data_IF_622102539197
#
_entry.id   IF_622102539197
#
_cell.length_a   1.000
_cell.length_b   1.000
_cell.length_c   1.000
_cell.angle_alpha   90.00
_cell.angle_beta   90.00
_cell.angle_gamma   90.00
#
_symmetry.space_group_name_H-M   'P 1'
#
loop_
_entity.id
_entity.type
_entity.pdbx_description
1 polymer ?
#
# COMPACT_ATOMS: atom_id res chain seq x y z
N UNK A 1 -16.03 -5.07 -10.64
CA UNK A 1 -16.71 -4.73 -9.13
C UNK A 1 -15.27 -4.04 -8.69
N UNK A 2 -14.68 -3.24 -8.54
CA UNK A 2 -13.69 -2.46 -7.34
C UNK A 2 -14.37 -2.93 -6.02
N UNK A 3 -13.70 -3.61 -5.32
CA UNK A 3 -13.73 -3.81 -4.12
C UNK A 3 -13.02 -2.91 -2.87
N UNK A 4 -13.73 -2.23 -2.31
CA UNK A 4 -13.12 -0.98 -1.14
C UNK A 4 -12.70 -1.80 -0.18
N UNK A 5 -11.83 -1.40 0.81
CA UNK A 5 -11.00 -2.04 1.65
C UNK A 5 -10.76 -3.53 1.81
N UNK A 6 -10.64 -4.16 0.60
CA UNK A 6 -9.94 -5.40 0.41
C UNK A 6 -8.65 -5.47 1.55
N UNK A 7 -8.02 -5.06 1.56
CA UNK A 7 -6.54 -4.73 2.90
C UNK A 7 -7.18 -4.83 4.17
N UNK A 8 -8.45 -4.37 4.86
CA UNK A 8 -8.67 -4.56 5.89
C UNK A 8 -9.08 -6.26 5.79
N UNK A 9 -10.02 -6.57 5.19
CA UNK A 9 -10.81 -8.02 4.74
C UNK A 9 -9.49 -9.15 5.81
N UNK A 10 -10.57 -9.81 7.02
CA UNK A 10 -9.42 -10.59 7.98
C UNK A 10 -8.61 -9.67 8.46
N UNK A 11 -8.50 -8.42 8.16
CA UNK A 11 -7.38 -7.73 9.62
C UNK A 11 -7.50 -8.84 11.12
N UNK A 12 -6.18 -8.68 11.54
CA UNK A 12 -6.19 -8.82 12.77
C UNK A 12 -5.21 -7.57 13.56
N UNK A 13 -6.02 -6.96 14.40
CA UNK A 13 -5.09 -5.74 15.12
C UNK A 13 -3.83 -5.92 15.53
N UNK A 14 -2.83 -5.65 15.47
CA UNK A 14 -1.45 -6.07 15.78
C UNK A 14 -1.64 -5.91 17.38
N UNK A 15 -0.78 -6.68 18.45
CA UNK A 15 -1.32 -5.94 20.06
C UNK A 15 0.31 -5.34 20.09
N UNK A 16 0.20 -4.09 20.95
CA UNK A 16 1.35 -3.76 21.35
C UNK A 16 2.09 -4.44 22.49
N UNK A 17 3.02 -4.79 22.16
CA UNK A 17 4.27 -5.85 23.05
C UNK A 17 3.97 -4.92 24.57
N UNK A 18 3.93 -3.99 24.51
CA UNK A 18 4.14 -3.06 25.75
C UNK A 18 2.74 -3.41 26.86
N UNK A 19 1.77 -3.23 25.82
CA UNK A 19 0.45 -3.02 26.26
C UNK A 19 -0.13 -3.98 27.25
N UNK A 20 -0.65 -3.49 28.69
CA UNK A 20 -1.31 -4.42 29.45
C UNK A 20 -2.90 -4.92 29.42
N UNK A 21 -3.68 -3.85 27.91
CA UNK A 21 -4.87 -3.56 27.48
C UNK A 21 -5.57 -5.03 27.07
N UNK A 22 -6.26 -5.59 26.85
CA UNK A 22 -7.13 -6.77 26.75
C UNK A 22 -8.51 -6.39 25.78
N UNK A 23 -8.49 -5.44 24.59
CA UNK A 23 -10.00 -5.18 24.52
C UNK A 23 -9.90 -6.26 23.52
N UNK A 24 -11.90 -6.48 23.83
CA UNK A 24 -12.45 -7.43 23.83
C UNK A 24 -12.98 -7.83 22.25
N UNK A 25 -12.28 -6.56 21.17
CA UNK A 25 -12.84 -6.03 19.90
C UNK A 25 -11.62 -5.16 19.22
N UNK A 26 -11.19 -5.52 17.55
CA UNK A 26 -10.42 -5.20 17.04
C UNK A 26 -11.28 -3.77 16.52
N UNK A 27 -12.46 -3.40 16.59
CA UNK A 27 -13.31 -2.27 16.06
C UNK A 27 -13.18 -1.08 17.19
N UNK A 28 -12.65 -1.53 18.49
CA UNK A 28 -12.58 -0.63 19.64
C UNK A 28 -11.10 0.19 19.55
N UNK A 29 -10.49 -0.59 19.02
CA UNK A 29 -8.59 -0.01 19.06
C UNK A 29 -8.74 1.19 18.05
N UNK A 30 -8.28 1.98 18.14
CA UNK A 30 -7.57 2.75 17.30
C UNK A 30 -6.94 2.59 16.10
N UNK A 31 -6.82 2.18 14.42
CA UNK A 31 -5.53 2.09 14.13
C UNK A 31 -4.42 1.83 14.13
N UNK A 32 -3.17 0.61 14.26
CA UNK A 32 -2.11 1.01 15.24
C UNK A 32 -1.13 1.90 14.52
N UNK A 33 -1.56 1.87 12.64
CA UNK A 33 -0.74 2.72 12.08
C UNK A 33 -1.18 4.56 12.12
N UNK A 34 -2.13 4.41 13.00
CA UNK A 34 -2.88 5.83 13.00
C UNK A 34 -1.98 6.54 14.04
N UNK A 35 -1.12 5.87 14.83
CA UNK A 35 -0.77 6.18 16.19
C UNK A 35 0.83 5.77 16.07
N UNK A 36 1.36 4.63 15.40
CA UNK A 36 2.39 4.42 15.36
C UNK A 36 3.19 4.93 13.91
N UNK A 37 2.43 5.79 13.09
CA UNK A 37 3.10 6.24 11.99
C UNK A 37 2.93 8.50 12.52
N UNK A 38 4.34 8.78 12.81
CA UNK A 38 4.20 9.71 13.34
C UNK A 38 4.20 10.87 12.05
N UNK A 39 4.80 10.78 10.73
CA UNK A 39 4.83 11.83 9.73
C UNK A 39 3.19 11.74 9.64
N UNK A 40 2.52 12.77 9.61
CA UNK A 40 1.66 13.33 8.53
C UNK A 40 1.17 12.73 7.31
N UNK A 41 2.02 12.81 6.23
CA UNK A 41 2.05 12.67 5.23
C UNK A 41 2.00 11.06 4.58
N UNK A 42 2.62 10.69 5.27
CA UNK A 42 3.14 9.20 5.57
C UNK A 42 1.77 8.60 6.12
N UNK A 43 1.29 8.51 7.19
CA UNK A 43 0.10 8.31 7.90
C UNK A 43 -0.93 8.34 6.75
N UNK A 44 -1.16 9.56 5.98
CA UNK A 44 -2.38 9.85 5.09
C UNK A 44 -2.32 9.33 4.21
N UNK A 45 -0.89 9.01 3.64
CA UNK A 45 -0.91 7.73 2.22
C UNK A 45 -1.22 6.28 2.51
N UNK A 46 -0.75 5.84 3.51
CA UNK A 46 -1.32 4.85 3.91
C UNK A 46 -2.55 4.65 4.12
N UNK A 47 -3.19 5.46 5.09
CA UNK A 47 -4.93 5.43 5.53
C UNK A 47 -5.66 5.81 4.41
N UNK A 48 -5.20 6.21 3.31
CA UNK A 48 -5.69 6.03 1.77
C UNK A 48 -5.66 5.27 0.75
N UNK A 49 -4.39 4.51 1.08
CA UNK A 49 -4.20 3.25 0.50
C UNK A 49 -5.22 2.00 1.41
N UNK A 50 -5.33 1.70 2.58
CA UNK A 50 -5.83 1.14 3.36
C UNK A 50 -7.21 1.34 3.18
N UNK A 51 -8.31 2.31 3.18
CA UNK A 51 -9.19 2.77 3.12
C UNK A 51 -9.68 2.33 1.64
N UNK A 52 -9.23 2.01 0.83
CA UNK A 52 -9.60 2.11 -0.90
C UNK A 52 -9.73 3.41 -1.48
N UNK A 53 -9.44 4.50 -0.86
CA UNK A 53 -9.05 5.78 -0.74
C UNK A 53 -7.75 6.69 -1.25
N UNK A 54 -7.52 5.86 -2.31
CA UNK A 54 -5.97 6.27 -3.15
C UNK A 54 -6.73 6.92 -4.15
N UNK A 55 -7.11 8.41 -3.55
CA UNK A 55 -7.43 9.22 -4.41
C UNK A 55 -6.82 10.73 -5.02
N UNK A 56 -6.72 10.60 -6.40
CA UNK A 56 -8.01 10.58 -7.44
C UNK A 56 -7.37 9.69 -8.86
N UNK A 57 -6.89 8.80 -9.03
CA UNK A 57 -7.96 7.90 -10.03
C UNK A 57 -7.83 6.29 -9.68
N UNK A 58 -7.51 6.28 -8.49
CA UNK A 58 -7.60 4.95 -7.42
C UNK A 58 -6.81 3.65 -7.87
N UNK A 59 -6.09 3.19 -8.64
CA UNK A 59 -5.68 2.15 -9.51
C UNK A 59 -6.77 1.49 -10.03
N UNK A 60 -5.97 1.24 -11.66
CA UNK A 60 -7.55 0.38 -12.19
C UNK A 60 -8.48 -0.74 -11.72
N UNK A 61 -7.34 -1.52 -10.96
CA UNK A 61 -7.70 -2.52 -9.77
C UNK A 61 -7.76 -2.45 -9.04
N UNK A 62 -8.90 -3.58 -7.87
CA UNK A 62 -8.60 -3.86 -6.57
C UNK A 62 -7.93 -4.35 -6.02
N UNK A 63 -7.47 -4.74 -4.68
CA UNK A 63 -6.16 -5.62 -4.08
C UNK A 63 -6.36 -7.08 -4.00
N UNK A 64 -5.34 -7.67 -4.66
CA UNK A 64 -5.80 -8.84 -4.79
C UNK A 64 -6.69 -9.88 -5.92
N UNK A 65 -6.92 -8.76 -6.92
CA UNK A 65 -7.61 -8.97 -7.98
C UNK A 65 -7.33 -9.69 -8.89
N UNK A 66 -7.60 -11.18 -9.24
CA UNK A 66 -7.50 -12.27 -10.06
C UNK A 66 -8.14 -11.42 -11.47
N UNK A 67 -8.29 -12.43 -12.56
CA UNK A 67 -8.75 -12.20 -13.68
C UNK A 67 -10.29 -12.85 -13.44
N UNK A 68 -11.40 -12.63 -14.32
CA UNK A 68 -11.97 -13.17 -14.16
C UNK A 68 -12.79 -12.93 -15.63
N UNK A 69 -13.26 -13.52 -16.23
CA UNK A 69 -13.62 -13.92 -17.41
C UNK A 69 -14.94 -12.84 -17.60
N UNK A 70 -14.81 -12.11 -18.68
CA UNK A 70 -15.49 -10.91 -19.44
C UNK A 70 -14.91 -9.24 -18.57
N UNK A 71 -14.06 -9.54 -18.44
CA UNK A 71 -13.35 -8.79 -17.85
C UNK A 71 -12.60 -7.82 -19.04
N UNK A 72 -12.55 -6.63 -19.46
CA UNK A 72 -12.20 -5.59 -19.86
C UNK A 72 -10.44 -5.45 -19.29
N UNK A 73 -9.70 -6.73 -19.75
CA UNK A 73 -8.48 -6.43 -19.52
C UNK A 73 -7.27 -5.52 -19.49
N UNK A 74 -8.03 -4.82 -20.85
CA UNK A 74 -6.86 -3.37 -21.65
C UNK A 74 -6.95 -2.61 -20.36
N UNK A 75 -8.43 -2.08 -20.24
CA UNK A 75 -8.43 -1.05 -19.51
C UNK A 75 -8.12 -0.73 -17.42
N UNK A 76 -7.78 -2.41 -17.01
CA UNK A 76 -7.60 -2.74 -16.03
C UNK A 76 -5.83 -2.89 -15.91
N UNK A 77 -5.09 -2.91 -16.76
CA UNK A 77 -3.23 -2.90 -16.82
C UNK A 77 -3.16 -1.75 -16.41
N UNK A 78 -1.90 -2.03 -15.49
CA UNK A 78 -0.48 -1.24 -15.12
C UNK A 78 -0.16 0.09 -16.01
N UNK A 79 -0.41 1.41 -15.78
CA UNK A 79 -0.32 2.05 -16.48
C UNK A 79 1.47 1.96 -16.88
N UNK A 80 1.95 1.50 -15.98
CA UNK A 80 3.34 1.57 -15.86
C UNK A 80 3.91 -0.04 -17.32
N UNK A 81 3.82 -0.71 -16.85
CA UNK A 81 3.92 -2.41 -17.57
C UNK A 81 3.32 -2.49 -18.50
N UNK A 82 1.83 -2.07 -18.64
CA UNK A 82 1.13 -3.07 -19.39
C UNK A 82 0.56 -4.30 -19.39
N UNK A 83 1.35 -4.94 -18.38
CA UNK A 83 1.39 -6.54 -18.82
C UNK A 83 0.74 -7.19 -17.17
N UNK A 84 0.28 -6.21 -16.44
CA UNK A 84 -0.60 -7.11 -15.00
C UNK A 84 -1.43 -5.88 -14.64
N UNK A 85 -2.20 -6.52 -14.02
CA UNK A 85 -3.57 -5.55 -13.26
C UNK A 85 -2.90 -4.24 -12.68
N UNK A 86 -3.15 -3.19 -12.52
CA UNK A 86 -2.95 -2.09 -11.91
C UNK A 86 -3.49 -2.34 -10.79
N UNK A 87 -3.04 -2.86 -9.09
CA UNK A 87 -3.07 -3.04 -7.93
C UNK A 87 -1.76 -2.50 -7.83
N UNK A 88 -2.13 -2.09 -6.23
CA UNK A 88 -1.10 -1.47 -4.71
C UNK A 88 -0.19 -2.47 -5.06
N UNK A 89 -0.51 -3.70 -4.43
CA UNK A 89 0.54 -4.61 -4.59
C UNK A 89 1.47 -4.77 -5.98
N UNK A 90 0.39 -4.96 -6.92
CA UNK A 90 1.81 -4.74 -8.16
C UNK A 90 2.51 -3.30 -8.49
N UNK A 91 2.26 -2.17 -8.19
CA UNK A 91 3.06 -1.30 -8.74
C UNK A 91 3.96 -1.15 -7.30
N UNK A 92 3.71 -1.28 -6.32
CA UNK A 92 4.58 -1.05 -5.30
C UNK A 92 5.34 -2.02 -4.89
N UNK A 93 4.87 -3.54 -5.05
CA UNK A 93 6.22 -4.65 -4.18
C UNK A 93 6.47 -5.55 -5.64
N UNK A 94 6.08 -5.61 -6.94
CA UNK A 94 6.14 -6.54 -8.23
C UNK A 94 6.70 -5.52 -9.13
N UNK A 95 5.59 -4.24 -9.75
CA UNK A 95 6.49 -3.74 -11.34
C UNK A 95 7.71 -3.39 -11.44
N UNK A 96 8.45 -3.77 -11.89
CA UNK A 96 9.94 -3.79 -12.64
C UNK A 96 10.06 -2.18 -13.55
N UNK A 97 9.30 -1.49 -14.06
CA UNK A 97 9.36 -0.89 -15.33
C UNK A 97 10.11 0.08 -14.76
N UNK A 98 9.53 1.01 -13.71
CA UNK A 98 10.51 2.39 -13.54
C UNK A 98 11.65 1.89 -12.34
N UNK A 99 12.50 2.57 -12.88
CA UNK A 99 14.05 2.45 -12.07
C UNK A 99 13.84 3.09 -10.25
N UNK A 100 13.39 4.01 -10.21
CA UNK A 100 13.32 4.44 -9.03
C UNK A 100 12.66 3.60 -8.02
N UNK A 101 11.25 3.12 -8.34
CA UNK A 101 10.42 2.34 -7.87
C UNK A 101 10.76 0.98 -7.43
N UNK A 102 12.02 0.71 -8.77
CA UNK A 102 12.88 -1.15 -8.16
C UNK A 102 13.72 -0.32 -7.25
N UNK A 103 14.63 0.75 -7.15
CA UNK A 103 15.47 1.00 -5.71
C UNK A 103 14.95 1.00 -5.05
N UNK A 104 13.95 1.81 -4.54
CA UNK A 104 13.01 2.63 -3.46
C UNK A 104 12.28 1.08 -2.76
N UNK A 105 12.17 0.28 -3.62
CA UNK A 105 11.48 -1.33 -3.15
C UNK A 105 12.72 -2.48 -2.68
N UNK A 106 13.96 -1.95 -3.19
CA UNK A 106 14.81 -2.94 -2.87
C UNK A 106 15.83 -2.49 -1.73
N UNK A 107 15.88 -1.06 -1.77
CA UNK A 107 16.20 -0.45 -0.11
C UNK A 107 15.21 -0.82 0.76
N UNK A 108 13.77 -0.59 0.60
CA UNK A 108 12.99 -1.02 1.36
C UNK A 108 12.85 -2.50 2.53
N UNK A 109 13.09 -3.36 1.36
CA UNK A 109 12.50 -4.89 1.42
C UNK A 109 14.28 -5.36 1.91
N UNK A 110 15.16 -4.74 1.37
CA UNK A 110 16.52 -5.22 2.71
C UNK A 110 16.18 -4.31 4.06
N UNK A 111 15.92 -3.25 4.18
CA UNK A 111 15.63 -2.80 5.53
C UNK A 111 14.66 -3.19 6.69
N UNK A 112 13.98 -4.19 6.10
CA UNK A 112 13.15 -4.92 6.65
C UNK A 112 13.28 -6.63 6.56
N UNK A 113 14.46 -6.78 6.42
CA UNK A 113 14.97 -8.05 6.08
C UNK A 113 14.42 -9.45 5.08
N UNK A 114 13.90 -8.57 4.39
CA UNK A 114 13.27 -9.50 2.44
C UNK A 114 13.98 -9.17 2.12
N UNK A 115 14.15 -10.81 1.10
CA UNK A 115 14.89 -10.78 -0.40
C UNK A 115 14.40 -9.99 -0.86
N UNK A 116 14.83 -8.99 -1.61
CA UNK A 116 13.99 -8.13 -2.98
C UNK A 116 14.49 -9.50 -4.30
N UNK A 117 14.85 -9.88 -4.18
CA UNK A 117 15.20 -11.12 -5.84
C UNK A 117 14.58 -12.27 -5.77
N UNK A 118 13.75 -12.42 -4.50
CA UNK A 118 12.76 -13.43 -4.01
C UNK A 118 11.61 -13.27 -5.02
N UNK A 119 11.27 -14.29 -6.40
CA UNK A 119 9.97 -14.20 -6.97
C UNK A 119 8.93 -14.84 -6.11
N UNK A 120 7.95 -13.49 -6.40
CA UNK A 120 6.52 -13.80 -5.31
C UNK A 120 5.51 -14.07 -6.78
N UNK A 121 4.84 -14.62 -6.24
CA UNK A 121 3.33 -14.92 -6.77
C UNK A 121 2.25 -13.54 -6.87
N UNK A 122 1.65 -13.19 -7.47
CA UNK A 122 0.64 -12.28 -7.39
C UNK A 122 -0.27 -12.26 -5.86
N UNK A 123 -0.53 -13.69 -6.04
CA UNK A 123 -0.90 -13.56 -4.14
C UNK A 123 -0.21 -13.46 -3.02
N UNK A 124 0.95 -13.99 -3.04
CA UNK A 124 2.04 -13.73 -2.17
C UNK A 124 2.27 -12.00 -2.29
N UNK A 125 2.53 -11.47 -3.64
CA UNK A 125 2.72 -10.09 -3.31
C UNK A 125 1.71 -9.37 -2.24
N UNK A 126 0.57 -9.46 -2.52
CA UNK A 126 -0.99 -9.05 -2.14
C UNK A 126 -0.83 -9.33 -0.52
N UNK A 127 -0.61 -10.72 0.22
CA UNK A 127 -0.34 -10.95 1.44
C UNK A 127 0.63 -10.40 2.02
N UNK A 128 1.69 -10.28 1.54
CA UNK A 128 3.08 -9.38 1.74
C UNK A 128 2.77 -8.19 2.31
N UNK A 129 1.81 -7.43 1.25
CA UNK A 129 1.78 -6.12 1.22
C UNK A 129 1.00 -5.45 2.82
N UNK A 130 -0.06 -7.07 2.90
CA UNK A 130 -0.87 -7.17 4.19
C UNK A 130 -0.11 -7.22 4.96
N UNK A 131 0.69 -7.86 5.00
CA UNK A 131 1.41 -8.25 6.50
C UNK A 131 2.54 -7.11 6.71
N UNK A 132 3.15 -6.42 5.65
CA UNK A 132 3.79 -5.27 6.07
C UNK A 132 3.01 -4.14 6.35
N UNK A 133 1.53 -4.35 5.96
CA UNK A 133 0.91 -2.79 6.72
C UNK A 133 0.33 -3.15 8.32
N UNK A 134 0.23 -4.53 8.28
CA UNK A 134 -0.23 -4.53 9.78
C UNK A 134 0.37 -5.52 10.76
N UNK A 135 1.91 -4.84 10.37
CA UNK A 135 3.08 -5.22 11.50
C UNK A 135 3.73 -3.93 12.22
N UNK A 136 3.16 -4.12 13.37
CA UNK A 136 3.56 -2.91 14.88
C UNK A 136 4.72 -2.26 14.57
N UNK A 137 5.53 -2.88 14.49
CA UNK A 137 7.24 -2.65 14.44
C UNK A 137 7.42 -2.21 12.55
N UNK A 138 6.94 -2.68 11.95
CA UNK A 138 7.21 -2.49 10.03
C UNK A 138 6.39 -1.27 9.58
N UNK A 139 5.10 -0.74 10.45
CA UNK A 139 4.26 -0.10 9.90
C UNK A 139 4.91 1.22 9.61
N UNK A 140 5.76 1.85 10.44
CA UNK A 140 6.45 3.44 10.16
C UNK A 140 7.14 3.24 8.99
N UNK A 141 8.25 1.72 8.81
CA UNK A 141 8.72 2.02 7.56
C UNK A 141 7.82 2.10 6.53
N UNK A 142 6.99 0.95 6.35
CA UNK A 142 6.11 0.67 4.94
C UNK A 142 5.07 1.74 4.96
N UNK A 143 4.95 2.63 5.77
CA UNK A 143 3.80 3.88 5.47
C UNK A 143 5.42 4.64 4.65
N UNK A 144 6.73 5.22 5.10
CA UNK A 144 7.01 5.53 4.36
C UNK A 144 7.59 5.19 3.00
N UNK A 145 7.38 3.84 2.48
CA UNK A 145 7.63 3.39 1.80
C UNK A 145 6.56 3.66 0.66
N UNK A 146 5.48 3.38 1.28
CA UNK A 146 3.70 3.46 0.20
C UNK A 146 3.55 5.13 0.23
N UNK A 147 4.19 5.65 0.83
CA UNK A 147 4.33 7.09 0.44
C UNK A 147 4.80 7.51 -0.80
N UNK A 148 6.38 7.64 -0.66
CA UNK A 148 7.20 7.50 -1.67
C UNK A 148 7.12 6.78 -3.04
N UNK A 149 6.80 5.54 -2.78
CA UNK A 149 5.81 4.66 -3.79
C UNK A 149 5.01 5.42 -4.79
N UNK A 150 3.86 5.90 -3.78
CA UNK A 150 2.82 7.29 -4.51
C UNK A 150 3.31 7.64 -5.34
N UNK A 151 4.13 8.75 -4.60
CA UNK A 151 4.95 9.73 -5.26
C UNK A 151 5.49 9.55 -6.96
N UNK A 152 6.53 8.87 -6.59
CA UNK A 152 6.94 8.34 -7.88
C UNK A 152 5.82 7.60 -8.87
N UNK A 153 4.76 6.87 -8.58
CA UNK A 153 3.98 6.37 -9.16
C UNK A 153 3.21 7.33 -9.93
N UNK A 154 3.15 8.17 -9.56
CA UNK A 154 1.78 9.51 -9.81
C UNK A 154 3.01 10.35 -10.27
N UNK A 155 4.04 10.75 -10.26
CA UNK A 155 4.70 11.46 -11.52
C UNK A 155 4.99 11.10 -12.63
N UNK A 156 5.40 9.43 -12.34
CA UNK A 156 5.67 8.65 -13.76
C UNK A 156 4.68 8.64 -14.51
N UNK A 157 3.14 8.30 -14.11
CA UNK A 157 2.17 8.50 -14.57
C UNK A 157 1.30 9.52 -14.96
N UNK A 158 1.85 10.72 -14.96
CA UNK A 158 1.67 12.50 -15.02
C UNK A 158 -0.23 12.42 -14.17
N UNK A 159 -0.37 11.60 -13.16
CA UNK A 159 -1.28 12.04 -12.23
C UNK A 159 -1.51 12.90 -11.28
N UNK A 160 -2.30 13.86 -11.43
CA UNK A 160 -2.18 15.24 -10.57
C UNK A 160 -2.24 15.12 -8.82
N UNK A 161 -1.45 15.49 -8.38
CA UNK A 161 -1.79 15.44 -7.12
C UNK A 161 -2.40 16.84 -5.78
N UNK A 162 -3.50 16.12 -6.90
CA UNK A 162 -5.17 17.29 -6.11
C UNK A 162 -4.97 17.43 -4.97
N UNK A 163 -4.49 16.90 -3.74
CA UNK A 163 -4.62 16.64 -2.52
C UNK A 163 -3.47 17.14 -1.57
N UNK A 164 -2.58 17.62 -2.46
CA UNK A 164 -1.02 17.82 -1.46
C UNK A 164 -1.26 19.36 -0.87
N UNK A 165 -2.02 20.35 -1.31
CA UNK A 165 -1.75 21.30 -1.19
C UNK A 165 -2.08 22.26 -0.59
N UNK A 166 -3.05 21.30 0.82
CA UNK A 166 -4.22 22.05 1.05
C UNK A 166 -3.22 22.18 2.95
N UNK A 167 -2.49 21.54 3.18
CA UNK A 167 -1.36 21.08 4.88
C UNK A 167 -0.28 21.77 4.24
N UNK A 168 0.27 23.07 4.27
CA UNK A 168 1.20 23.91 4.70
C UNK A 168 1.47 24.15 6.66
N UNK A 169 0.77 23.05 7.13
CA UNK A 169 0.49 23.48 8.50
C UNK A 169 1.24 22.51 9.31
N UNK A 170 2.11 22.95 9.60
CA UNK A 170 3.40 22.76 10.96
C UNK A 170 3.58 21.13 11.38
N UNK A 171 4.81 21.00 10.97
CA UNK A 171 5.85 19.47 11.81
C UNK A 171 5.70 20.29 13.00
#
# INVERSE_FOLDING_TARGET
>A
MFHRLSLLRGRIEPTDPDGDERPSSPVLRFRHYLHRVSYHRHRRSLTRLVSGNVSPFIFRCSPGRRYTEGDNVNSKLCRLCKTTYETPEHVLLSCRRIPDMVTLRTEFLRSTHLDPDLQRSDSHVFELLKSLIFSWELVPVTAKFVHEGLIIWKDTCDIPHIDEHYDDEQE
#
